data_IF_984159770932
#
_entry.id   IF_984159770932
#
_cell.length_a   1.000
_cell.length_b   1.000
_cell.length_c   1.000
_cell.angle_alpha   90.00
_cell.angle_beta   90.00
_cell.angle_gamma   90.00
#
_symmetry.space_group_name_H-M   'P 1'
#
loop_
_entity.id
_entity.type
_entity.pdbx_description
1 polymer ?
#
# COMPACT_ATOMS: atom_id res chain seq x y z
N UNK A 1 -9.27 2.35 -3.03
CA UNK A 1 -7.39 2.08 -4.21
C UNK A 1 -6.73 3.05 -3.81
N UNK A 2 -5.45 2.83 -3.42
CA UNK A 2 -4.17 3.59 -3.15
C UNK A 2 -3.58 3.53 -4.51
N UNK A 3 -2.91 4.92 -4.99
CA UNK A 3 -2.55 4.60 -6.24
C UNK A 3 -1.29 6.03 -5.37
N UNK A 4 0.09 5.54 -6.41
CA UNK A 4 1.10 6.98 -6.60
C UNK A 4 1.73 6.54 -7.75
N UNK A 5 1.21 8.19 -8.42
CA UNK A 5 1.47 8.58 -9.22
C UNK A 5 2.55 9.18 -9.98
N UNK A 6 3.12 9.70 -10.60
CA UNK A 6 4.46 10.29 -11.29
C UNK A 6 4.64 11.09 -10.33
N UNK A 7 5.60 11.51 -9.65
CA UNK A 7 6.12 12.28 -9.41
C UNK A 7 6.02 12.21 -7.51
N UNK A 8 4.90 11.37 -7.60
CA UNK A 8 4.53 11.29 -5.63
C UNK A 8 5.95 11.02 -4.88
N UNK A 9 6.39 9.86 -5.27
CA UNK A 9 7.25 9.45 -4.77
C UNK A 9 7.96 8.74 -5.49
N UNK A 10 9.56 8.00 -4.94
CA UNK A 10 11.19 7.37 -5.77
C UNK A 10 11.23 6.07 -4.04
N UNK A 11 11.45 5.27 -4.90
CA UNK A 11 12.52 4.19 -3.98
C UNK A 11 11.68 2.81 -4.08
N UNK A 12 12.53 2.18 -2.86
CA UNK A 12 12.66 0.33 -3.31
C UNK A 12 11.20 0.47 -2.02
N UNK A 13 9.79 0.05 -2.51
CA UNK A 13 8.80 -0.55 -1.47
C UNK A 13 9.16 -2.41 -1.66
N UNK A 14 8.97 -2.36 -0.09
CA UNK A 14 9.07 -3.48 0.11
C UNK A 14 7.40 -4.35 1.26
N UNK A 15 6.67 -3.42 1.61
CA UNK A 15 5.65 -3.98 2.15
C UNK A 15 4.30 -2.84 1.89
N UNK A 16 3.18 -3.21 2.18
CA UNK A 16 2.32 -2.24 2.08
C UNK A 16 0.79 -3.14 3.18
N UNK A 17 0.61 -1.94 3.63
CA UNK A 17 -0.74 -2.24 5.09
C UNK A 17 -1.87 -1.18 4.89
N UNK A 18 -2.76 -1.79 5.52
CA UNK A 18 -4.11 -1.25 5.33
C UNK A 18 -3.93 -0.43 7.33
N UNK A 19 -4.20 0.80 7.40
CA UNK A 19 -4.28 1.28 8.75
C UNK A 19 -5.55 1.93 8.89
N UNK A 20 -6.55 1.88 9.97
CA UNK A 20 -7.72 2.31 9.98
C UNK A 20 -8.25 3.85 10.30
N UNK A 21 -6.93 4.58 10.37
CA UNK A 21 -7.05 6.18 10.69
C UNK A 21 -5.63 6.92 10.11
N UNK A 22 -5.38 7.70 9.87
CA UNK A 22 -4.54 8.82 9.58
C UNK A 22 -3.09 8.76 10.68
N UNK A 23 -3.69 9.11 11.91
CA UNK A 23 -2.83 9.02 13.22
C UNK A 23 -3.41 8.55 14.10
N UNK A 24 -2.55 7.97 15.01
CA UNK A 24 -3.07 6.75 16.13
C UNK A 24 -3.35 5.45 15.83
N UNK A 25 -3.40 5.00 14.34
CA UNK A 25 -3.84 4.20 13.98
C UNK A 25 -3.32 2.69 14.14
N UNK A 26 -4.16 1.76 14.26
CA UNK A 26 -4.08 0.05 14.29
C UNK A 26 -4.10 -0.12 12.73
N UNK A 27 -2.45 -0.97 12.36
CA UNK A 27 -2.82 -1.75 10.94
C UNK A 27 -3.43 -3.10 11.24
N UNK A 28 -4.28 -3.08 10.40
CA UNK A 28 -5.49 -4.35 10.02
C UNK A 28 -4.81 -5.05 9.20
N UNK A 29 -3.94 -5.13 8.64
CA UNK A 29 -3.01 -5.98 7.48
C UNK A 29 -1.40 -5.73 6.98
N UNK A 30 -0.66 -6.24 6.66
CA UNK A 30 0.43 -6.51 6.46
C UNK A 30 1.01 -7.73 5.37
N UNK A 31 1.76 -7.00 4.37
CA UNK A 31 1.98 -8.27 3.13
C UNK A 31 3.42 -7.36 2.83
N UNK A 32 3.91 -8.18 3.03
CA UNK A 32 5.73 -8.41 2.67
C UNK A 32 6.25 -8.98 1.48
N UNK A 33 7.05 -8.27 0.69
CA UNK A 33 7.02 -8.68 -0.60
C UNK A 33 8.67 -8.41 -1.04
N UNK A 34 9.02 -9.33 -2.02
CA UNK A 34 10.98 -8.87 -2.69
C UNK A 34 10.40 -6.98 -3.00
N UNK A 35 11.52 -6.75 -3.16
CA UNK A 35 11.75 -5.14 -3.57
C UNK A 35 10.62 -5.48 -4.64
N UNK A 36 10.10 -4.07 -4.79
CA UNK A 36 9.74 -3.18 -5.87
C UNK A 36 9.88 -1.72 -5.66
N UNK A 37 10.81 -1.68 -7.01
CA UNK A 37 11.37 -0.31 -6.90
C UNK A 37 10.20 0.50 -8.16
N UNK A 38 10.32 1.90 -7.46
CA UNK A 38 9.47 2.82 -8.30
C UNK A 38 10.26 4.22 -8.78
N UNK A 39 10.58 4.62 -9.91
CA UNK A 39 10.62 5.55 -10.33
C UNK A 39 10.12 6.98 -10.52
N UNK A 40 10.89 7.84 -10.79
CA UNK A 40 10.11 8.92 -10.89
C UNK A 40 8.43 9.44 -11.94
N UNK A 41 9.08 8.48 -12.97
CA UNK A 41 7.80 8.34 -13.68
C UNK A 41 6.97 7.15 -13.63
N UNK A 42 7.16 6.20 -12.92
CA UNK A 42 6.46 5.56 -12.91
C UNK A 42 5.12 5.96 -11.65
N UNK A 43 3.91 5.28 -12.24
CA UNK A 43 2.73 4.70 -11.44
C UNK A 43 2.52 3.48 -10.59
N UNK A 44 2.20 3.35 -9.59
CA UNK A 44 1.92 1.77 -8.25
C UNK A 44 0.68 2.24 -7.70
N UNK A 45 0.07 1.40 -8.12
CA UNK A 45 -1.21 0.63 -7.43
C UNK A 45 -1.30 -0.23 -6.78
N UNK A 46 -1.43 -0.14 -5.59
CA UNK A 46 -1.84 -1.05 -4.62
C UNK A 46 -3.73 -1.51 -4.55
N UNK A 47 -3.93 -2.46 -4.79
CA UNK A 47 -5.41 -3.66 -4.79
C UNK A 47 -5.40 -4.39 -3.71
N UNK A 48 -6.35 -4.65 -3.05
CA UNK A 48 -6.66 -5.20 -1.77
C UNK A 48 -8.21 -5.49 -2.14
N UNK A 49 -8.00 -6.84 -2.10
CA UNK A 49 -9.41 -8.02 -2.12
C UNK A 49 -9.65 -8.09 -0.31
N UNK A 50 -10.80 -7.78 0.23
CA UNK A 50 -11.34 -8.15 1.60
C UNK A 50 -12.37 -8.76 1.46
N UNK A 51 -12.19 -9.77 2.42
CA UNK A 51 -13.24 -10.75 2.70
C UNK A 51 -13.87 -10.61 4.43
N UNK A 52 -15.02 -10.09 3.85
CA UNK A 52 -15.92 -10.11 5.75
C UNK A 52 -17.28 -10.97 5.70
N UNK A 53 -17.62 -11.87 7.09
CA UNK A 53 -18.47 -12.27 7.13
C UNK A 53 -18.97 -12.08 8.60
N UNK A 54 -20.17 -12.40 8.74
CA UNK A 54 -21.14 -11.87 9.60
C UNK A 54 -21.88 -12.78 10.21
N UNK A 55 -21.71 -13.27 11.41
CA UNK A 55 -22.43 -14.38 11.80
C UNK A 55 -23.97 -14.50 12.30
#
# INVERSE_FOLDING_TARGET
>A
MSSFEAGDATGAVKEAGIFNAATGSDMLCRTVFSVVNKAADDTMAVTWTITLSAS
#
